data_IF_948111670815
#
_entry.id   IF_948111670815
#
_cell.length_a   1.000
_cell.length_b   1.000
_cell.length_c   1.000
_cell.angle_alpha   90.00
_cell.angle_beta   90.00
_cell.angle_gamma   90.00
#
_symmetry.space_group_name_H-M   'P 1'
#
loop_
_entity.id
_entity.type
_entity.pdbx_description
1 polymer ?
#
# COMPACT_ATOMS: atom_id res chain seq x y z
N UNK A 1 9.58 1.63 -1.72
CA UNK A 1 8.68 2.46 -1.34
C UNK A 1 7.11 2.11 -2.84
N UNK A 2 7.87 1.25 -3.75
CA UNK A 2 6.85 0.92 -5.09
C UNK A 2 5.41 0.07 -4.50
N UNK A 3 5.67 -1.15 -3.90
CA UNK A 3 4.67 -1.55 -2.81
C UNK A 3 3.76 -1.14 -2.32
N UNK A 4 4.07 0.02 -1.46
CA UNK A 4 2.85 0.58 -0.55
C UNK A 4 2.52 1.46 -1.43
N UNK A 5 3.40 2.39 -2.94
CA UNK A 5 2.56 3.12 -3.68
C UNK A 5 1.65 2.27 -4.42
N UNK A 6 2.05 0.80 -4.92
CA UNK A 6 0.42 0.40 -5.59
C UNK A 6 -0.12 0.17 -5.04
N UNK A 7 0.32 -0.40 -3.49
CA UNK A 7 -1.41 -0.71 -2.41
C UNK A 7 -2.35 0.96 -2.28
N UNK A 8 -1.37 1.55 -2.09
CA UNK A 8 -2.16 3.10 -2.16
C UNK A 8 -2.83 3.31 -3.49
N UNK A 9 -2.81 2.65 -4.65
CA UNK A 9 -3.50 2.87 -5.95
C UNK A 9 -2.52 3.72 -6.91
N UNK A 10 -0.60 3.57 -6.88
CA UNK A 10 0.02 3.81 -8.08
C UNK A 10 -0.40 2.81 -9.07
N UNK A 11 -0.26 2.88 -10.31
CA UNK A 11 0.02 2.25 -11.49
C UNK A 11 0.80 1.39 -11.75
N UNK A 12 2.19 2.14 -12.08
CA UNK A 12 3.24 2.48 -11.98
C UNK A 12 3.51 2.17 -13.68
N UNK A 13 2.73 2.63 -14.39
CA UNK A 13 2.58 2.88 -16.01
C UNK A 13 4.11 3.89 -16.51
N UNK A 14 3.98 3.50 -17.93
CA UNK A 14 5.24 4.04 -18.87
C UNK A 14 4.63 5.37 -18.09
N UNK A 15 5.70 5.97 -18.64
CA UNK A 15 5.93 7.73 -18.38
C UNK A 15 4.49 8.37 -17.23
N UNK A 16 4.55 7.37 -16.18
CA UNK A 16 3.93 7.92 -14.79
C UNK A 16 4.80 8.63 -14.02
N UNK A 17 4.54 9.69 -13.72
CA UNK A 17 6.05 10.06 -12.76
C UNK A 17 5.99 9.19 -11.32
N UNK A 18 6.55 10.06 -10.67
CA UNK A 18 7.35 9.13 -9.12
C UNK A 18 5.44 9.01 -8.32
N UNK A 19 5.37 7.91 -7.45
CA UNK A 19 4.42 8.35 -6.51
C UNK A 19 4.59 9.15 -5.67
N UNK A 20 2.81 10.26 -5.61
CA UNK A 20 3.43 10.98 -5.08
C UNK A 20 2.92 10.98 -3.18
N UNK A 21 3.16 11.63 -2.44
CA UNK A 21 3.34 11.00 -0.52
C UNK A 21 1.81 10.70 -0.40
N UNK A 22 0.28 11.53 -1.12
CA UNK A 22 -0.69 11.02 -0.40
C UNK A 22 -0.84 9.27 -1.11
N UNK A 23 -0.41 9.18 -2.43
CA UNK A 23 -0.66 7.83 -2.45
C UNK A 23 0.44 7.03 -1.39
N UNK A 24 1.54 6.78 -1.45
CA UNK A 24 2.31 6.26 -0.46
C UNK A 24 1.17 6.45 1.25
N UNK A 25 0.85 7.16 1.34
CA UNK A 25 -0.40 7.52 3.10
C UNK A 25 -1.65 6.30 2.61
N UNK A 26 -2.11 6.06 1.91
CA UNK A 26 -2.97 5.54 1.30
C UNK A 26 -2.42 4.57 1.40
N UNK A 27 -1.33 3.64 0.86
CA UNK A 27 -0.65 2.60 1.12
C UNK A 27 -0.77 2.01 2.48
N UNK A 28 0.13 2.90 2.99
CA UNK A 28 0.10 2.79 5.09
C UNK A 28 -0.98 2.18 5.38
N UNK A 29 -1.86 2.73 4.83
CA UNK A 29 -3.17 2.85 5.64
C UNK A 29 -3.61 1.37 5.85
N UNK A 30 -4.13 1.39 4.23
CA UNK A 30 -4.33 -0.06 3.85
C UNK A 30 -3.50 -1.58 4.52
N UNK A 31 -2.28 -1.03 4.98
CA UNK A 31 -1.19 -2.33 5.34
C UNK A 31 -1.80 -2.46 6.49
N UNK A 32 -2.10 -1.09 7.49
CA UNK A 32 -2.35 -1.21 8.83
C UNK A 32 -3.72 -2.50 8.89
N UNK A 33 -4.69 -2.20 8.12
CA UNK A 33 -6.03 -3.25 7.70
C UNK A 33 -5.34 -4.55 7.92
N UNK A 34 -4.40 -4.83 6.54
CA UNK A 34 -4.04 -6.22 6.15
C UNK A 34 -3.09 -6.71 7.46
N UNK A 35 -2.59 -5.73 8.49
CA UNK A 35 -1.43 -6.48 9.81
C UNK A 35 -2.83 -6.76 10.54
N UNK A 36 -3.63 -5.91 10.75
CA UNK A 36 -4.48 -6.19 12.13
C UNK A 36 -5.19 -7.74 11.26
N UNK A 37 -5.93 -7.93 9.92
CA UNK A 37 -6.56 -9.08 9.70
C UNK A 37 -5.72 -9.79 9.73
N UNK A 38 -3.94 -10.17 9.19
CA UNK A 38 -2.90 -10.89 9.67
C UNK A 38 -2.99 -11.66 11.04
N UNK A 39 -3.01 -10.50 12.12
CA UNK A 39 -3.20 -10.80 13.36
C UNK A 39 -4.16 -11.82 13.32
N UNK A 40 -5.24 -11.75 13.41
CA UNK A 40 -6.76 -11.58 13.71
C UNK A 40 -7.06 -13.22 13.27
N UNK A 41 -6.53 -13.63 11.97
CA UNK A 41 -6.25 -14.78 11.24
C UNK A 41 -5.26 -15.82 10.93
N UNK A 42 -4.09 -15.40 11.57
CA UNK A 42 -2.38 -15.69 11.03
C UNK A 42 -2.26 -16.56 12.10
N UNK A 43 -2.53 -16.41 13.35
CA UNK A 43 -1.82 -17.43 14.34
C UNK A 43 -3.24 -18.51 14.23
N UNK A 44 -2.65 -19.47 13.79
CA UNK A 44 -3.12 -21.10 14.08
C UNK A 44 -1.85 -21.56 14.68
#
# INVERSE_FOLDING_TARGET
MLVLAQLGGYLNKTGQGPPGSTVIWRGLRRLQAYREAYIAFGTG
#
